data_IF_489651860759
#
_entry.id   IF_489651860759
#
_cell.length_a   1.000
_cell.length_b   1.000
_cell.length_c   1.000
_cell.angle_alpha   90.00
_cell.angle_beta   90.00
_cell.angle_gamma   90.00
#
_symmetry.space_group_name_H-M   'P 1'
#
loop_
_entity.id
_entity.type
_entity.pdbx_description
1 polymer ?
#
# COMPACT_ATOMS: atom_id res chain seq x y z
N UNK A 1 26.39 5.97 -6.87
CA UNK A 1 26.06 4.84 -7.94
C UNK A 1 25.87 3.63 -7.40
N UNK A 2 26.29 2.74 -6.42
CA UNK A 2 25.82 1.01 -6.03
C UNK A 2 24.36 2.16 -5.16
N UNK A 3 24.62 2.92 -4.76
CA UNK A 3 23.02 3.63 -3.58
C UNK A 3 21.89 3.54 -4.28
N UNK A 4 21.81 3.77 -5.67
CA UNK A 4 20.92 3.72 -6.56
C UNK A 4 20.36 2.58 -6.80
N UNK A 5 21.06 1.52 -7.36
CA UNK A 5 21.10 0.25 -7.81
C UNK A 5 20.35 0.05 -6.17
N UNK A 6 21.39 -0.73 -5.69
CA UNK A 6 20.31 -0.91 -4.07
C UNK A 6 18.74 -0.86 -3.97
N UNK A 7 18.82 0.77 -3.51
CA UNK A 7 17.15 1.46 -3.65
C UNK A 7 16.42 1.09 -4.36
N UNK A 8 17.07 0.86 -6.03
CA UNK A 8 15.90 0.80 -6.70
C UNK A 8 15.51 -0.98 -6.30
N UNK A 9 16.05 -1.94 -6.47
CA UNK A 9 15.98 -3.00 -6.29
C UNK A 9 15.64 -3.34 -5.06
N UNK A 10 15.74 -3.12 -3.96
CA UNK A 10 14.59 -2.96 -3.17
C UNK A 10 13.35 -2.59 -2.82
N UNK A 11 13.09 -1.26 -3.58
CA UNK A 11 12.23 -0.72 -3.84
C UNK A 11 10.95 -1.68 -5.09
N UNK A 12 11.47 -2.47 -6.01
CA UNK A 12 11.42 -3.41 -6.73
C UNK A 12 10.22 -4.61 -6.02
N UNK A 13 11.28 -4.90 -5.35
CA UNK A 13 10.86 -5.93 -4.57
C UNK A 13 9.10 -5.77 -3.61
N UNK A 14 9.69 -4.38 -3.04
CA UNK A 14 8.81 -4.22 -2.30
C UNK A 14 7.05 -3.79 -3.08
N UNK A 15 7.39 -2.96 -3.92
CA UNK A 15 6.70 -2.86 -5.15
C UNK A 15 5.39 -4.21 -5.63
N UNK A 16 6.29 -5.22 -6.09
CA UNK A 16 6.58 -6.43 -6.47
C UNK A 16 5.46 -7.25 -5.70
N UNK A 17 5.32 -7.75 -4.40
CA UNK A 17 4.88 -8.04 -3.15
C UNK A 17 3.59 -7.45 -3.30
N UNK A 18 3.30 -5.44 -3.08
CA UNK A 18 2.62 -5.13 -3.02
C UNK A 18 1.17 -5.03 -3.63
N UNK A 19 1.33 -5.48 -5.11
CA UNK A 19 0.34 -5.93 -6.15
C UNK A 19 -0.58 -6.82 -5.84
N UNK A 20 -0.20 -8.01 -5.71
CA UNK A 20 -1.04 -9.58 -5.14
C UNK A 20 -1.76 -9.41 -4.34
N UNK A 21 -0.55 -8.52 -3.01
CA UNK A 21 -1.16 -8.46 -1.74
C UNK A 21 -2.59 -7.20 -1.69
N UNK A 22 -2.60 -6.45 -2.54
CA UNK A 22 -3.64 -5.62 -2.68
C UNK A 22 -5.04 -5.76 -3.33
N UNK A 23 -4.66 -7.08 -4.25
CA UNK A 23 -5.66 -7.91 -5.03
C UNK A 23 -6.32 -8.80 -4.48
N UNK A 24 -5.40 -9.24 -3.75
CA UNK A 24 -5.93 -10.66 -2.60
C UNK A 24 -6.93 -9.99 -1.82
N UNK A 25 -6.72 -8.78 -1.05
CA UNK A 25 -7.00 -8.14 0.22
C UNK A 25 -8.51 -7.83 -0.62
N UNK A 26 -8.86 -6.86 -1.44
CA UNK A 26 -9.62 -6.35 -2.19
C UNK A 26 -10.76 -7.21 -2.67
N UNK A 27 -10.03 -8.65 -2.81
CA UNK A 27 -11.48 -9.79 -3.66
C UNK A 27 -11.29 -10.21 -2.37
N UNK A 28 -11.03 -10.64 -1.23
CA UNK A 28 -11.45 -10.81 0.57
C UNK A 28 -12.52 -10.05 0.83
N UNK A 29 -12.11 -9.04 0.78
CA UNK A 29 -13.22 -7.76 1.37
C UNK A 29 -14.26 -7.48 0.49
N UNK A 30 -14.15 -8.02 -0.65
CA UNK A 30 -15.71 -8.14 -1.88
C UNK A 30 -16.42 -8.89 -1.78
N UNK A 31 -17.56 -8.60 -1.56
CA UNK A 31 -19.06 -9.92 -1.99
C UNK A 31 -18.11 -10.22 -3.12
N UNK A 32 -18.96 -12.00 -3.14
CA UNK A 32 -18.83 -13.22 -4.36
C UNK A 32 -19.43 -12.24 -5.74
N UNK A 33 -20.30 -12.04 -5.38
CA UNK A 33 -21.11 -11.13 -6.64
C UNK A 33 -20.43 -9.90 -7.31
N UNK A 34 -19.60 -8.85 -7.00
CA UNK A 34 -19.41 -7.88 -6.31
C UNK A 34 -17.36 -7.50 -6.77
N UNK A 35 -16.78 -8.68 -6.63
CA UNK A 35 -15.10 -8.70 -7.12
C UNK A 35 -14.96 -7.93 -7.78
N UNK A 36 -15.51 -7.94 -9.12
CA UNK A 36 -14.74 -6.39 -10.33
C UNK A 36 -15.49 -5.69 -9.61
N UNK A 37 -15.67 -4.77 -9.05
CA UNK A 37 -16.30 -3.69 -8.45
C UNK A 37 -15.41 -2.90 -7.35
N UNK A 38 -14.85 -4.22 -6.65
CA UNK A 38 -14.17 -3.61 -5.54
C UNK A 38 -12.76 -3.25 -5.84
N UNK A 39 -12.67 -4.13 -6.87
CA UNK A 39 -10.73 -4.11 -7.52
C UNK A 39 -11.25 -2.73 -8.30
N UNK A 40 -11.87 -2.68 -8.84
CA UNK A 40 -12.54 -1.35 -9.63
C UNK A 40 -12.24 -0.21 -8.44
N UNK A 41 -12.54 0.12 -7.64
CA UNK A 41 -12.74 1.39 -6.44
C UNK A 41 -11.02 1.11 -6.37
N UNK A 42 -10.62 0.03 -5.86
CA UNK A 42 -8.91 0.08 -5.70
C UNK A 42 -8.31 0.40 -6.41
N UNK A 43 -8.43 0.44 -7.82
CA UNK A 43 -7.93 1.13 -8.66
C UNK A 43 -7.93 2.33 -9.11
N UNK A 44 -9.06 3.29 -8.77
CA UNK A 44 -9.79 4.27 -8.67
C UNK A 44 -8.91 5.03 -7.68
N UNK A 45 -8.70 4.58 -6.70
CA UNK A 45 -8.24 5.50 -5.40
C UNK A 45 -6.94 5.03 -5.61
N UNK A 46 -5.85 4.42 -6.07
CA UNK A 46 -5.05 4.26 -6.23
C UNK A 46 -4.13 5.10 -7.23
N UNK A 47 -5.24 5.52 -8.61
CA UNK A 47 -4.69 6.78 -9.47
C UNK A 47 -5.26 8.15 -8.73
N UNK A 48 -5.76 8.07 -8.00
CA UNK A 48 -6.39 9.26 -7.34
C UNK A 48 -5.40 9.56 -6.48
N UNK A 49 -4.91 8.75 -6.15
CA UNK A 49 -3.18 8.56 -5.39
C UNK A 49 -2.18 9.40 -5.45
N UNK A 50 -1.73 8.32 -6.88
CA UNK A 50 -0.75 9.03 -7.83
C UNK A 50 -1.17 10.57 -8.16
N UNK A 51 -2.04 10.75 -9.06
CA UNK A 51 -2.44 12.27 -9.18
C UNK A 51 -2.56 13.17 -8.01
N UNK A 52 -2.75 13.20 -6.87
CA UNK A 52 -2.85 13.65 -5.96
C UNK A 52 -1.31 13.90 -5.56
N UNK A 53 -0.35 12.92 -5.24
CA UNK A 53 1.03 12.77 -5.03
C UNK A 53 1.90 13.33 -5.86
N UNK A 54 1.78 13.33 -7.51
CA UNK A 54 1.89 14.17 -8.45
C UNK A 54 1.87 15.85 -8.02
N UNK A 55 0.67 16.01 -7.86
CA UNK A 55 0.16 17.58 -7.87
C UNK A 55 0.88 18.27 -6.56
N UNK A 56 1.02 17.64 -5.38
CA UNK A 56 0.94 18.00 -4.05
C UNK A 56 2.95 18.13 -4.01
N UNK A 57 3.47 17.07 -4.65
CA UNK A 57 4.78 16.91 -4.86
C UNK A 57 5.56 18.29 -6.29
N UNK A 58 4.64 18.69 -6.97
CA UNK A 58 5.15 19.37 -7.98
C UNK A 58 4.76 20.90 -7.07
N UNK A 59 3.61 21.13 -6.35
CA UNK A 59 3.62 22.15 -5.80
C UNK A 59 4.80 22.30 -4.76
N UNK A 60 5.19 21.66 -3.94
CA UNK A 60 6.27 21.53 -3.00
C UNK A 60 7.69 21.77 -3.44
N UNK A 61 7.69 20.66 -5.11
CA UNK A 61 9.15 21.30 -5.34
C UNK A 61 9.07 22.80 -5.45
N UNK A 62 8.68 22.99 -6.20
CA UNK A 62 8.63 24.61 -6.56
C UNK A 62 9.54 25.59 -7.27
N UNK A 63 9.92 24.12 -8.13
CA UNK A 63 10.63 24.73 -9.04
C UNK A 63 12.47 25.26 -8.41
N UNK A 64 12.47 24.68 -6.92
CA UNK A 64 13.81 24.49 -6.69
C UNK A 64 14.91 23.58 -6.21
N UNK A 65 15.83 23.17 -6.80
CA UNK A 65 16.05 22.23 -6.47
C UNK A 65 16.83 21.46 -4.99
N UNK A 66 16.98 22.55 -4.56
CA UNK A 66 17.03 22.28 -2.74
C UNK A 66 15.64 21.81 -1.95
N UNK A 67 14.78 21.90 -2.84
CA UNK A 67 13.12 20.96 -2.08
C UNK A 67 13.06 19.70 -2.03
N UNK A 68 13.63 19.31 -3.12
CA UNK A 68 14.11 17.69 -3.91
C UNK A 68 14.10 16.94 -2.61
N UNK A 69 15.14 16.77 -1.66
CA UNK A 69 14.81 16.24 -0.39
C UNK A 69 13.88 16.64 0.61
N UNK A 70 13.25 17.62 0.68
CA UNK A 70 11.89 18.03 1.45
C UNK A 70 10.71 17.10 0.87
N UNK A 71 10.50 17.16 -0.67
CA UNK A 71 10.02 16.24 -1.34
C UNK A 71 10.17 14.49 -0.74
N UNK A 72 11.14 14.00 -1.00
CA UNK A 72 11.50 12.44 -0.69
C UNK A 72 10.98 12.50 0.75
N UNK A 73 11.39 13.53 1.56
CA UNK A 73 10.97 13.26 3.18
C UNK A 73 9.76 13.28 3.65
N UNK A 74 8.98 14.31 2.31
CA UNK A 74 7.33 14.11 2.74
C UNK A 74 7.05 12.66 2.88
N UNK A 75 7.28 12.01 1.00
CA UNK A 75 6.96 10.82 0.71
C UNK A 75 7.07 10.03 2.04
N UNK A 76 8.70 9.87 2.26
CA UNK A 76 9.09 9.08 3.55
C UNK A 76 8.41 8.95 4.43
N UNK A 77 7.71 10.32 5.18
CA UNK A 77 6.69 10.52 6.18
C UNK A 77 5.39 9.66 6.15
N UNK A 78 4.76 10.06 4.94
CA UNK A 78 3.90 9.61 4.81
C UNK A 78 3.77 7.67 4.64
N UNK A 79 4.70 7.17 3.75
CA UNK A 79 4.89 6.12 3.89
C UNK A 79 5.24 4.90 5.33
N UNK A 80 5.94 6.06 6.71
CA UNK A 80 6.11 5.75 7.79
C UNK A 80 4.51 5.88 8.47
N UNK A 81 3.88 6.74 7.97
CA UNK A 81 2.68 7.04 9.25
C UNK A 81 2.13 5.46 8.50
N UNK A 82 1.69 5.16 7.08
CA UNK A 82 1.06 3.88 6.48
C UNK A 82 1.17 2.86 7.09
N UNK A 83 2.73 2.60 7.21
CA UNK A 83 3.53 1.68 8.15
C UNK A 83 2.87 1.42 9.37
N UNK A 84 2.77 2.77 10.28
CA UNK A 84 2.73 2.56 11.82
C UNK A 84 1.19 2.14 11.60
N UNK A 85 -0.05 2.95 10.86
CA UNK A 85 -0.73 2.34 11.10
C UNK A 85 -1.50 1.08 10.64
N UNK A 86 -0.96 0.10 9.58
CA UNK A 86 -0.84 -1.12 9.19
C UNK A 86 -0.24 -1.97 10.46
N UNK A 87 0.67 -1.73 11.33
CA UNK A 87 0.91 -2.51 12.68
C UNK A 87 0.04 -2.34 13.69
N UNK A 88 -0.86 -0.74 13.61
CA UNK A 88 -1.36 -1.15 14.74
C UNK A 88 -2.83 -1.58 14.73
N UNK A 89 -3.33 -1.81 13.63
CA UNK A 89 -4.35 -2.66 13.23
C UNK A 89 -4.67 -4.17 12.75
N UNK A 90 -3.65 -4.40 11.78
CA UNK A 90 -3.04 -5.82 11.80
C UNK A 90 -3.17 -6.71 13.34
N UNK A 91 -3.43 -6.35 14.43
CA UNK A 91 -3.08 -7.51 15.50
C UNK A 91 -4.78 -8.21 15.42
N UNK A 92 -5.80 -7.54 15.00
CA UNK A 92 -6.88 -8.47 15.38
C UNK A 92 -7.18 -9.66 14.23
N UNK A 93 -6.51 -9.67 12.96
CA UNK A 93 -7.08 -10.90 12.79
C UNK A 93 -6.80 -12.22 11.94
N UNK A 94 -5.99 -12.54 13.70
CA UNK A 94 -5.83 -14.08 13.91
C UNK A 94 -6.44 -14.30 15.35
N UNK A 95 -7.34 -14.98 14.94
CA UNK A 95 -8.83 -15.69 15.82
C UNK A 95 -9.44 -16.83 14.69
N UNK A 96 -8.76 -17.56 14.33
CA UNK A 96 -9.67 -18.99 14.29
C UNK A 96 -10.22 -19.34 15.20
N UNK A 97 -11.52 -19.46 14.98
CA UNK A 97 -12.10 -20.58 15.99
C UNK A 97 -12.17 -22.20 15.25
N UNK A 98 -11.01 -22.41 16.26
CA UNK A 98 -11.25 -24.26 16.43
C UNK A 98 -13.11 -24.92 16.83
N UNK A 99 -13.35 -24.71 15.81
CA UNK A 99 -14.76 -25.56 15.56
C UNK A 99 -14.73 -26.72 14.82
N UNK A 100 -14.25 -27.36 13.82
CA UNK A 100 -13.81 -28.48 12.94
C UNK A 100 -13.43 -30.23 13.12
N UNK A 101 -12.95 -29.75 14.27
CA UNK A 101 -12.82 -31.29 15.74
C UNK A 101 -13.76 -31.70 16.03
N UNK A 102 -15.03 -31.32 16.44
CA UNK A 102 -15.91 -32.06 17.00
C UNK A 102 -17.40 -32.75 16.02
N UNK A 103 -17.29 -32.79 15.05
CA UNK A 103 -18.57 -33.12 14.25
C UNK A 103 -18.09 -34.92 13.73
N UNK A 104 -17.18 -35.51 14.11
CA UNK A 104 -16.26 -36.59 13.26
C UNK A 104 -16.53 -37.64 14.27
N UNK A 105 -17.60 -37.94 15.75
CA UNK A 105 -17.23 -38.76 16.70
C UNK A 105 -19.03 -38.92 16.71
#
# INVERSE_FOLDING_TARGET
SWILIVGVSLYGLAQGSTSPTLLAWATDLSHDEHRGRGIASLYISMELGIGLGAFISGWVYANSPANFLLCFAICSALSLIAFVYLLTKMRQAVTVPASDEIELN
#
